data_IF_741430420532
#
_entry.id   IF_741430420532
#
_cell.length_a   1.000
_cell.length_b   1.000
_cell.length_c   1.000
_cell.angle_alpha   90.00
_cell.angle_beta   90.00
_cell.angle_gamma   90.00
#
_symmetry.space_group_name_H-M   'P 1'
#
loop_
_entity.id
_entity.type
_entity.pdbx_description
1 polymer ?
#
# COMPACT_ATOMS: atom_id res chain seq x y z
N UNK A 1 -3.51 -52.22 51.26
CA UNK A 1 -2.96 -51.06 50.75
C UNK A 1 -3.71 -49.91 50.10
N UNK A 2 -3.63 -48.60 50.17
CA UNK A 2 -4.40 -47.72 50.13
C UNK A 2 -5.53 -47.49 48.80
N UNK A 3 -6.82 -47.86 48.80
CA UNK A 3 -7.59 -47.05 48.33
C UNK A 3 -7.63 -45.52 47.99
N UNK A 4 -7.08 -44.91 47.21
CA UNK A 4 -6.97 -43.51 46.92
C UNK A 4 -9.04 -43.16 46.75
N UNK A 5 -9.46 -42.65 47.62
CA UNK A 5 -10.45 -41.95 47.23
C UNK A 5 -10.54 -40.85 47.01
N UNK A 6 -10.64 -40.37 45.71
CA UNK A 6 -11.12 -39.12 45.11
C UNK A 6 -11.61 -38.47 46.38
N UNK A 7 -11.68 -37.20 46.12
CA UNK A 7 -11.95 -35.80 47.15
C UNK A 7 -13.55 -35.63 46.87
N UNK A 8 -14.80 -35.47 47.76
CA UNK A 8 -16.12 -35.70 47.46
C UNK A 8 -16.39 -34.52 46.58
N UNK A 9 -15.67 -33.40 46.49
CA UNK A 9 -16.04 -32.25 45.46
C UNK A 9 -15.99 -32.63 44.10
N UNK A 10 -15.08 -33.80 43.32
CA UNK A 10 -15.73 -34.28 41.86
C UNK A 10 -16.64 -35.11 41.71
N UNK A 11 -17.58 -35.17 42.77
CA UNK A 11 -18.33 -36.69 42.96
C UNK A 11 -20.19 -35.62 42.70
N UNK A 12 -20.39 -34.19 43.04
CA UNK A 12 -21.40 -33.82 43.00
C UNK A 12 -21.93 -33.51 41.49
N UNK A 13 -23.20 -33.96 41.37
CA UNK A 13 -23.44 -33.58 39.48
C UNK A 13 -23.20 -32.52 39.47
N UNK A 14 -23.56 -31.36 39.76
CA UNK A 14 -23.01 -29.80 39.80
C UNK A 14 -21.58 -29.63 39.23
N UNK A 15 -20.91 -30.15 39.83
CA UNK A 15 -19.59 -30.45 39.25
C UNK A 15 -19.13 -31.33 37.76
N UNK A 16 -20.04 -32.80 37.67
CA UNK A 16 -19.91 -33.12 36.94
C UNK A 16 -20.75 -32.79 35.65
N UNK A 17 -21.48 -31.98 35.94
CA UNK A 17 -22.21 -30.82 34.51
C UNK A 17 -21.63 -29.95 34.04
N UNK A 18 -20.36 -29.14 35.25
CA UNK A 18 -19.63 -28.33 35.21
C UNK A 18 -18.32 -28.99 34.06
N UNK A 19 -17.85 -29.97 34.30
CA UNK A 19 -16.88 -30.48 34.32
C UNK A 19 -17.20 -30.71 32.71
N UNK A 20 -18.10 -31.27 32.34
CA UNK A 20 -19.19 -32.05 30.69
C UNK A 20 -18.71 -30.88 29.86
N UNK A 21 -19.52 -29.73 31.10
CA UNK A 21 -19.61 -28.20 30.14
C UNK A 21 -18.04 -27.55 29.79
N UNK A 22 -17.38 -27.85 30.38
CA UNK A 22 -15.74 -26.98 30.36
C UNK A 22 -14.98 -27.88 29.04
N UNK A 23 -15.16 -29.14 29.30
CA UNK A 23 -14.37 -30.23 28.09
C UNK A 23 -14.76 -29.83 26.43
N UNK A 24 -15.61 -28.81 26.10
CA UNK A 24 -16.24 -28.70 24.91
C UNK A 24 -15.73 -27.49 24.52
N UNK A 25 -15.45 -26.48 25.64
CA UNK A 25 -14.89 -25.27 25.87
C UNK A 25 -13.24 -25.31 25.64
N UNK A 26 -12.75 -26.35 26.55
CA UNK A 26 -11.17 -25.94 27.03
C UNK A 26 -11.33 -26.77 25.47
N UNK A 27 -11.48 -27.95 24.96
CA UNK A 27 -11.68 -28.59 23.36
C UNK A 27 -11.71 -27.53 22.28
N UNK A 28 -12.12 -26.68 22.33
CA UNK A 28 -12.60 -25.16 21.35
C UNK A 28 -11.01 -24.52 21.41
N UNK A 29 -11.35 -23.97 22.43
CA UNK A 29 -9.86 -23.50 23.15
C UNK A 29 -8.68 -23.72 22.33
N UNK A 30 -8.41 -25.61 22.78
CA UNK A 30 -7.48 -26.37 22.53
C UNK A 30 -7.03 -25.78 20.55
N UNK A 31 -8.44 -26.11 19.84
CA UNK A 31 -8.14 -26.28 18.39
C UNK A 31 -8.08 -24.67 18.07
N UNK A 32 -8.65 -23.47 18.65
CA UNK A 32 -8.38 -22.49 18.01
C UNK A 32 -7.32 -21.87 18.25
N UNK A 33 -6.33 -22.83 19.75
CA UNK A 33 -4.66 -22.33 19.66
C UNK A 33 -3.57 -23.20 18.51
N UNK A 34 -3.86 -24.40 17.99
CA UNK A 34 -3.62 -24.98 17.09
C UNK A 34 -3.88 -24.94 16.00
N UNK A 35 -5.08 -24.43 15.64
CA UNK A 35 -5.39 -24.44 13.43
C UNK A 35 -5.02 -22.57 13.60
N UNK A 36 -4.22 -22.76 12.52
CA UNK A 36 -3.60 -21.39 11.52
C UNK A 36 -4.65 -20.59 11.30
N UNK A 37 -4.95 -19.83 11.69
CA UNK A 37 -5.83 -18.61 11.26
C UNK A 37 -5.59 -18.04 9.79
N UNK A 38 -6.81 -18.28 9.17
CA UNK A 38 -6.63 -17.51 7.31
C UNK A 38 -6.97 -16.29 7.52
N UNK A 39 -5.84 -15.82 8.68
CA UNK A 39 -5.96 -14.11 8.62
C UNK A 39 -4.10 -14.20 8.63
N UNK A 40 -4.50 -12.52 7.98
CA UNK A 40 -3.02 -12.54 7.61
C UNK A 40 -2.65 -10.88 8.18
N UNK A 41 -1.55 -10.40 8.81
CA UNK A 41 -1.33 -9.12 9.05
C UNK A 41 -0.50 -8.01 8.28
N UNK A 42 -1.83 -6.83 7.86
CA UNK A 42 -0.91 -6.16 7.13
C UNK A 42 0.17 -5.01 7.93
N UNK A 43 0.74 -4.17 7.26
CA UNK A 43 1.33 -3.11 8.21
C UNK A 43 1.92 -1.92 6.72
N UNK A 44 1.99 -0.87 7.85
CA UNK A 44 2.90 0.06 6.27
C UNK A 44 4.43 -0.75 5.79
N UNK A 45 4.31 -0.17 4.45
CA UNK A 45 5.45 -0.72 3.94
C UNK A 45 6.73 0.19 3.54
N UNK A 46 7.39 -0.02 2.72
CA UNK A 46 8.69 0.92 2.34
C UNK A 46 7.89 1.83 1.35
N UNK A 47 8.71 2.94 1.07
CA UNK A 47 8.17 4.49 0.18
C UNK A 47 9.79 3.76 -0.87
N UNK A 48 9.36 4.68 -2.18
CA UNK A 48 10.32 4.50 -3.24
C UNK A 48 10.36 6.43 -3.74
N UNK A 49 11.22 6.82 -4.17
CA UNK A 49 10.87 7.99 -4.61
C UNK A 49 12.06 7.86 -5.94
N UNK A 50 10.25 8.47 -6.93
CA UNK A 50 10.76 8.13 -7.95
C UNK A 50 11.59 9.16 -9.03
N UNK A 51 12.06 9.96 -8.28
CA UNK A 51 12.53 11.10 -8.87
C UNK A 51 14.44 10.77 -8.27
N UNK A 52 14.37 9.79 -7.52
CA UNK A 52 15.59 9.54 -6.64
C UNK A 52 16.05 8.41 -7.08
N UNK A 53 16.77 7.43 -6.11
CA UNK A 53 17.09 5.89 -6.17
C UNK A 53 16.64 5.40 -5.13
N UNK A 54 16.49 3.85 -5.44
CA UNK A 54 16.20 2.66 -4.34
C UNK A 54 16.78 1.36 -4.88
N UNK A 55 17.39 1.25 -3.69
CA UNK A 55 18.47 0.09 -4.04
C UNK A 55 19.56 0.55 -4.74
N UNK A 56 20.19 1.19 -4.54
CA UNK A 56 21.22 1.88 -5.45
C UNK A 56 21.20 2.17 -6.86
N UNK A 57 20.23 1.92 -7.08
CA UNK A 57 19.76 2.27 -8.78
C UNK A 57 18.84 3.25 -9.17
N UNK A 58 18.83 3.93 -9.61
CA UNK A 58 17.60 5.20 -10.10
C UNK A 58 16.67 4.47 -10.25
N UNK A 59 15.13 5.34 -10.05
CA UNK A 59 13.93 4.54 -10.28
C UNK A 59 13.56 4.80 -11.45
N UNK A 60 13.87 5.82 -12.05
CA UNK A 60 13.47 6.38 -13.63
C UNK A 60 14.37 7.13 -14.44
N UNK A 61 14.94 6.06 -14.93
CA UNK A 61 16.08 6.34 -16.22
C UNK A 61 15.34 6.58 -17.89
N UNK A 62 16.00 8.25 -18.10
CA UNK A 62 14.81 8.78 -19.38
C UNK A 62 15.99 8.63 -20.44
N UNK A 63 15.56 8.77 -21.49
CA UNK A 63 16.42 8.67 -22.62
C UNK A 63 15.60 9.46 -23.81
N UNK A 64 16.76 10.05 -25.00
CA UNK A 64 15.86 10.84 -26.14
C UNK A 64 14.86 12.07 -25.51
N UNK A 65 15.38 12.99 -24.64
CA UNK A 65 15.29 13.95 -23.83
C UNK A 65 15.53 14.60 -23.11
N UNK A 66 16.10 16.06 -23.04
CA UNK A 66 16.59 16.58 -22.27
C UNK A 66 15.74 16.81 -20.78
N UNK A 67 16.54 16.37 -19.24
CA UNK A 67 16.19 16.08 -18.21
C UNK A 67 16.31 17.42 -17.13
N UNK A 68 15.14 17.17 -16.29
CA UNK A 68 15.24 18.53 -15.51
C UNK A 68 16.34 18.28 -13.77
N UNK A 69 16.32 19.00 -13.13
CA UNK A 69 16.88 18.52 -11.59
C UNK A 69 15.87 18.30 -10.97
N UNK A 70 15.22 17.90 -9.97
CA UNK A 70 14.21 17.97 -8.51
C UNK A 70 15.23 18.48 -7.68
N UNK A 71 14.45 18.79 -6.41
CA UNK A 71 14.75 18.83 -5.33
C UNK A 71 14.09 18.24 -4.38
N UNK A 72 12.69 18.24 -4.76
CA UNK A 72 11.59 17.37 -4.13
C UNK A 72 11.28 15.85 -4.60
N UNK A 73 10.58 15.32 -3.76
CA UNK A 73 10.43 13.72 -3.88
C UNK A 73 9.01 13.41 -4.62
N UNK A 74 8.82 12.19 -5.11
CA UNK A 74 7.61 11.57 -5.59
C UNK A 74 7.69 10.38 -5.25
N UNK A 75 6.98 9.88 -3.95
CA UNK A 75 6.91 9.07 -3.20
C UNK A 75 5.79 7.92 -3.92
N UNK A 76 6.24 6.58 -4.47
CA UNK A 76 5.04 5.35 -4.19
C UNK A 76 5.24 4.72 -2.85
N UNK A 77 3.95 4.49 -2.90
CA UNK A 77 3.63 3.81 -1.15
C UNK A 77 3.55 2.16 -1.43
N UNK A 78 4.17 1.16 0.03
CA UNK A 78 3.24 -0.08 -0.09
C UNK A 78 3.04 -0.71 0.57
N UNK A 79 2.52 -1.58 1.07
CA UNK A 79 2.22 -1.93 2.12
C UNK A 79 2.69 -3.67 2.30
N UNK A 80 3.15 -3.87 3.94
CA UNK A 80 3.96 -5.26 4.50
C UNK A 80 2.60 -5.99 4.68
N UNK A 81 2.84 -7.39 4.14
CA UNK A 81 1.81 -8.46 4.58
C UNK A 81 2.36 -9.54 4.88
N UNK A 82 1.77 -10.31 6.05
CA UNK A 82 2.55 -11.45 6.76
C UNK A 82 2.13 -12.62 5.74
N UNK A 83 3.39 -13.34 5.58
CA UNK A 83 2.90 -14.25 4.60
C UNK A 83 2.17 -15.39 4.85
N UNK A 84 1.62 -16.56 4.29
CA UNK A 84 0.47 -17.44 4.51
C UNK A 84 1.09 -18.52 5.31
N UNK A 85 2.33 -18.73 4.83
CA UNK A 85 3.49 -19.83 5.73
C UNK A 85 3.61 -19.50 7.42
N UNK A 86 3.79 -18.25 7.20
CA UNK A 86 4.03 -18.07 8.78
C UNK A 86 2.64 -17.96 10.08
N UNK A 87 2.73 -18.76 10.63
CA UNK A 87 1.70 -18.62 11.49
C UNK A 87 1.43 -17.64 12.29
N UNK A 88 0.38 -16.81 12.33
CA UNK A 88 -0.30 -15.87 12.89
C UNK A 88 -0.83 -16.23 14.44
N UNK A 89 -0.65 -16.11 15.66
CA UNK A 89 -1.06 -16.56 16.42
C UNK A 89 -2.40 -15.58 16.80
N UNK A 90 -4.03 -16.22 17.67
CA UNK A 90 -4.72 -15.88 17.65
C UNK A 90 -4.46 -14.43 18.34
N UNK A 91 -3.83 -14.24 19.30
CA UNK A 91 -3.51 -13.23 20.55
C UNK A 91 -2.79 -12.12 19.33
N UNK A 92 -1.77 -12.66 18.40
CA UNK A 92 -1.30 -11.26 17.51
C UNK A 92 -2.35 -11.21 16.65
N UNK A 93 -3.40 -11.13 16.13
CA UNK A 93 -5.13 -11.18 15.67
C UNK A 93 -5.50 -10.18 16.31
N UNK A 94 -5.35 -10.50 17.47
CA UNK A 94 -6.49 -9.71 18.52
C UNK A 94 -5.88 -8.12 18.84
N UNK A 95 -4.34 -8.35 18.94
CA UNK A 95 -3.53 -7.02 19.55
C UNK A 95 -3.48 -6.43 18.28
N UNK A 96 -3.66 -6.53 16.91
CA UNK A 96 -3.89 -6.18 16.09
C UNK A 96 -4.64 -5.12 15.69
N UNK A 97 -6.37 -5.22 16.16
CA UNK A 97 -6.88 -4.90 16.30
C UNK A 97 -7.03 -3.47 17.42
N UNK A 98 -6.48 -3.37 18.18
CA UNK A 98 -6.24 -2.50 18.97
C UNK A 98 -5.37 -1.45 18.29
N UNK A 99 -4.39 -1.72 17.08
CA UNK A 99 -3.24 -1.37 16.72
C UNK A 99 -3.37 -0.62 15.76
N UNK A 100 -3.94 1.18 15.55
CA UNK A 100 -3.96 1.63 14.68
C UNK A 100 -3.14 1.28 13.29
N UNK A 101 -1.96 0.89 13.82
CA UNK A 101 -1.11 0.49 12.58
C UNK A 101 -0.93 -1.05 11.96
N UNK A 102 -2.03 -1.32 12.13
CA UNK A 102 -2.13 -2.98 11.77
C UNK A 102 -3.47 -3.20 11.18
N UNK A 103 -3.18 -3.71 9.82
CA UNK A 103 -4.82 -4.67 9.39
C UNK A 103 -5.25 -5.50 9.73
N UNK A 104 -6.14 -6.57 10.25
CA UNK A 104 -6.51 -8.30 9.99
C UNK A 104 -7.07 -7.76 8.65
N UNK A 105 -6.83 -9.18 8.16
CA UNK A 105 -7.15 -9.31 6.66
C UNK A 105 -7.15 -10.32 6.13
N UNK A 106 -8.57 -11.32 5.45
CA UNK A 106 -8.36 -12.27 5.31
C UNK A 106 -7.55 -12.75 4.10
N UNK A 107 -6.80 -13.62 4.41
CA UNK A 107 -5.42 -14.46 3.70
C UNK A 107 -6.28 -14.67 2.29
N UNK A 108 -6.91 -14.71 1.81
CA UNK A 108 -8.14 -15.09 0.58
C UNK A 108 -7.80 -13.87 -0.36
N UNK A 109 -8.00 -13.02 0.58
CA UNK A 109 -8.18 -11.34 -0.01
C UNK A 109 -6.95 -10.91 -0.46
N UNK A 110 -6.29 -11.21 0.26
CA UNK A 110 -4.54 -10.55 0.03
C UNK A 110 -3.75 -11.16 -1.30
N UNK A 111 -3.92 -12.72 -0.77
CA UNK A 111 -3.63 -13.65 -1.66
C UNK A 111 -4.28 -14.80 -2.25
N UNK A 112 -4.90 -14.04 -3.50
CA UNK A 112 -6.02 -15.18 -3.95
C UNK A 112 -5.35 -15.74 -4.64
N UNK A 113 -4.13 -15.80 -5.08
CA UNK A 113 -2.99 -17.54 -5.30
C UNK A 113 -2.85 -18.28 -4.64
N UNK A 114 -3.11 -19.48 -4.30
CA UNK A 114 -2.35 -20.42 -3.22
C UNK A 114 -1.72 -21.08 -3.53
N UNK A 115 -1.14 -20.81 -5.26
CA UNK A 115 0.31 -21.32 -5.70
C UNK A 115 1.10 -20.35 -5.94
N UNK A 116 2.36 -20.41 -5.14
CA UNK A 116 3.66 -19.09 -4.97
C UNK A 116 4.04 -18.61 -5.87
N UNK A 117 4.73 -19.77 -7.45
CA UNK A 117 5.04 -19.46 -8.38
C UNK A 117 4.09 -18.77 -9.53
N UNK A 118 2.34 -19.08 -9.15
CA UNK A 118 1.42 -18.89 -10.17
C UNK A 118 1.32 -16.69 -9.82
N UNK A 119 1.24 -16.17 -8.39
CA UNK A 119 1.74 -15.54 -7.12
C UNK A 119 2.41 -14.52 -8.14
N UNK A 120 3.92 -14.65 -8.49
CA UNK A 120 5.06 -14.15 -8.67
C UNK A 120 4.83 -13.59 -10.44
N UNK A 121 4.32 -14.87 -10.86
CA UNK A 121 4.36 -14.53 -12.41
C UNK A 121 3.01 -13.22 -12.68
N UNK A 122 1.91 -13.49 -11.79
CA UNK A 122 0.64 -12.33 -12.14
C UNK A 122 1.51 -11.08 -11.22
N UNK A 123 2.27 -11.06 -10.36
CA UNK A 123 2.25 -9.82 -9.63
C UNK A 123 3.52 -8.70 -10.60
N UNK A 124 4.30 -9.91 -11.26
CA UNK A 124 5.46 -9.26 -12.16
C UNK A 124 4.75 -8.88 -13.77
N UNK A 125 3.71 -9.84 -13.96
CA UNK A 125 3.22 -8.97 -15.04
C UNK A 125 2.84 -7.69 -14.90
N UNK A 126 1.18 -7.88 -13.91
CA UNK A 126 0.72 -6.65 -13.38
C UNK A 126 1.71 -5.32 -13.30
N UNK A 127 2.77 -5.64 -12.39
CA UNK A 127 3.60 -4.35 -12.66
C UNK A 127 4.36 -4.16 -13.62
N UNK A 128 4.41 -4.91 -14.72
CA UNK A 128 4.82 -4.56 -16.24
C UNK A 128 4.23 -4.00 -16.53
N UNK A 129 2.76 -4.56 -16.79
CA UNK A 129 1.37 -3.60 -16.92
C UNK A 129 1.66 -2.31 -16.62
N UNK A 130 1.58 -2.01 -15.58
CA UNK A 130 1.35 -0.67 -14.53
C UNK A 130 2.71 0.17 -15.27
N UNK A 131 3.71 -0.26 -15.58
CA UNK A 131 5.24 0.68 -15.70
C UNK A 131 4.79 0.69 -17.25
N UNK A 132 4.04 0.53 -17.92
CA UNK A 132 3.90 0.67 -19.54
C UNK A 132 2.65 1.40 -19.35
N UNK A 133 1.51 1.34 -18.75
CA UNK A 133 0.60 2.49 -18.38
C UNK A 133 1.27 3.71 -18.31
N UNK A 134 1.85 3.93 -17.27
CA UNK A 134 2.33 4.84 -16.15
C UNK A 134 3.36 5.99 -17.40
N UNK A 135 3.79 4.78 -18.26
CA UNK A 135 4.83 5.46 -19.44
C UNK A 135 4.03 6.08 -19.86
N UNK A 136 3.01 5.49 -20.75
CA UNK A 136 2.29 6.17 -21.77
C UNK A 136 1.08 6.92 -21.20
N UNK A 137 0.90 6.87 -19.84
CA UNK A 137 -0.04 8.11 -19.54
C UNK A 137 0.74 9.26 -19.61
N UNK A 138 1.86 9.22 -19.03
CA UNK A 138 3.11 10.40 -19.21
C UNK A 138 3.41 10.52 -20.22
N UNK A 139 3.83 9.95 -21.25
CA UNK A 139 4.36 10.34 -22.58
C UNK A 139 2.65 10.75 -23.69
N UNK A 140 1.77 10.16 -23.37
CA UNK A 140 0.89 11.05 -23.87
C UNK A 140 -0.06 12.38 -23.32
N UNK A 141 0.15 12.15 -21.63
CA UNK A 141 0.22 14.04 -21.22
C UNK A 141 0.79 14.93 -21.76
N UNK A 142 2.36 14.70 -21.87
CA UNK A 142 3.74 15.32 -22.78
C UNK A 142 3.37 15.57 -24.37
N UNK A 143 2.60 14.82 -25.30
CA UNK A 143 2.40 14.46 -26.42
C UNK A 143 3.44 14.34 -26.98
N UNK A 144 4.23 13.48 -26.42
CA UNK A 144 5.44 12.78 -26.73
C UNK A 144 5.65 10.85 -27.39
N UNK A 145 6.49 10.74 -28.18
CA UNK A 145 6.35 9.64 -28.81
C UNK A 145 7.06 8.26 -28.09
N UNK A 146 6.48 7.60 -27.64
CA UNK A 146 7.31 6.51 -27.01
C UNK A 146 8.47 5.76 -28.04
N UNK A 147 8.38 6.36 -29.02
CA UNK A 147 9.93 5.68 -30.04
C UNK A 147 10.67 6.77 -30.22
N UNK A 148 10.49 8.01 -29.43
CA UNK A 148 11.37 9.11 -29.31
C UNK A 148 12.26 9.16 -27.74
N UNK A 149 11.06 8.79 -26.58
CA UNK A 149 11.75 8.48 -25.79
C UNK A 149 11.62 7.35 -24.82
N UNK A 150 12.80 6.91 -24.30
CA UNK A 150 12.67 5.94 -23.67
C UNK A 150 12.54 5.65 -21.97
N UNK A 151 11.73 4.98 -21.57
CA UNK A 151 11.34 5.14 -20.34
C UNK A 151 12.05 3.29 -19.62
N UNK A 152 12.94 3.65 -18.49
CA UNK A 152 12.75 2.30 -18.06
C UNK A 152 12.87 2.77 -16.01
N UNK A 153 11.77 1.74 -15.67
CA UNK A 153 11.29 1.82 -14.28
C UNK A 153 12.56 0.86 -13.47
N UNK A 154 13.04 1.52 -12.64
CA UNK A 154 13.39 0.28 -11.42
C UNK A 154 12.92 0.50 -10.19
N UNK A 155 12.24 -0.64 -9.55
CA UNK A 155 11.80 -0.62 -8.04
C UNK A 155 12.18 -1.90 -7.28
N UNK A 156 13.05 -2.42 -7.48
CA UNK A 156 13.44 -3.78 -6.54
C UNK A 156 12.45 -4.07 -6.85
N UNK A 157 12.04 -4.90 -4.80
CA UNK A 157 11.11 -5.79 -4.52
C UNK A 157 9.89 -4.94 -4.24
N UNK A 158 9.79 -3.77 -4.84
CA UNK A 158 8.27 -3.26 -4.74
C UNK A 158 7.68 -3.62 -5.03
N UNK A 159 6.46 -4.16 -4.70
CA UNK A 159 5.44 -5.32 -5.29
C UNK A 159 3.78 -4.36 -5.51
N UNK A 160 3.54 -4.56 -6.69
CA UNK A 160 1.78 -3.63 -7.09
C UNK A 160 1.96 -3.12 -8.12
N UNK A 161 0.58 -2.92 -8.96
CA UNK A 161 0.24 -1.77 -9.79
C UNK A 161 0.17 -0.35 -9.12
N UNK A 162 -0.12 -0.30 -7.73
CA UNK A 162 -0.75 0.69 -7.34
C UNK A 162 -0.02 1.92 -7.15
N UNK A 163 1.45 1.85 -7.62
CA UNK A 163 2.18 3.07 -7.66
C UNK A 163 2.36 3.84 -9.18
N UNK A 164 1.15 3.27 -10.07
CA UNK A 164 0.79 3.80 -11.09
C UNK A 164 1.15 5.49 -11.91
N UNK A 165 0.54 5.59 -10.55
CA UNK A 165 0.03 7.26 -11.23
C UNK A 165 1.20 8.01 -10.68
N UNK A 166 1.74 7.59 -9.48
CA UNK A 166 2.90 8.15 -9.01
C UNK A 166 4.48 8.15 -9.84
N UNK A 167 4.87 7.20 -10.17
CA UNK A 167 5.59 6.51 -11.79
C UNK A 167 4.95 7.74 -12.74
N UNK A 168 4.28 7.86 -13.72
CA UNK A 168 3.82 8.67 -14.12
C UNK A 168 3.78 10.22 -13.93
N UNK A 169 3.82 10.39 -13.00
CA UNK A 169 3.90 12.13 -12.40
C UNK A 169 5.77 11.94 -12.15
N UNK A 170 6.55 11.14 -12.12
CA UNK A 170 7.88 11.71 -11.95
C UNK A 170 8.60 11.34 -12.54
N UNK A 171 7.90 10.54 -14.48
CA UNK A 171 8.48 10.80 -15.69
C UNK A 171 7.80 12.38 -15.93
N UNK A 172 6.82 12.48 -15.74
CA UNK A 172 6.45 14.27 -16.11
C UNK A 172 7.00 15.24 -15.27
N UNK A 173 7.86 15.28 -14.17
CA UNK A 173 8.21 15.65 -13.39
C UNK A 173 9.55 16.36 -14.05
N UNK A 174 10.30 15.21 -14.29
CA UNK A 174 12.02 14.71 -14.45
C UNK A 174 11.57 15.66 -15.96
N UNK A 175 10.75 15.46 -17.04
CA UNK A 175 11.32 15.99 -18.42
C UNK A 175 10.12 17.90 -18.55
N UNK A 176 9.38 17.82 -18.03
CA UNK A 176 8.75 18.86 -18.13
C UNK A 176 8.47 19.60 -16.74
N UNK A 177 8.54 19.54 -15.66
CA UNK A 177 8.31 19.65 -14.61
C UNK A 177 6.62 20.27 -14.39
N UNK A 178 6.64 21.66 -13.85
CA UNK A 178 5.47 22.03 -13.65
C UNK A 178 5.13 22.39 -15.29
N UNK A 179 5.57 22.48 -16.20
CA UNK A 179 5.33 23.26 -17.29
C UNK A 179 5.39 24.75 -17.37
N UNK A 180 6.00 25.57 -16.61
CA UNK A 180 6.51 26.81 -16.52
C UNK A 180 8.07 27.05 -16.08
N UNK A 181 8.32 25.96 -16.09
CA UNK A 181 10.34 26.16 -15.31
C UNK A 181 10.20 25.47 -14.52
N UNK A 182 9.78 25.48 -13.53
CA UNK A 182 9.62 25.19 -12.13
C UNK A 182 9.73 23.32 -12.25
N UNK A 183 9.32 23.13 -10.58
CA UNK A 183 9.05 21.65 -10.82
C UNK A 183 7.58 20.93 -9.88
N UNK A 184 7.61 19.99 -10.34
CA UNK A 184 6.06 19.61 -10.01
C UNK A 184 6.05 19.91 -8.47
N UNK A 185 6.93 18.80 -7.90
CA UNK A 185 6.81 19.00 -6.79
C UNK A 185 6.83 20.65 -5.36
N UNK A 186 7.38 21.08 -6.41
CA UNK A 186 7.39 22.66 -5.86
C UNK A 186 8.96 22.35 -4.22
N UNK A 187 9.94 20.85 -4.37
CA UNK A 187 10.45 20.68 -3.45
C UNK A 187 9.65 20.36 -2.35
N UNK A 188 8.43 19.93 -2.45
CA UNK A 188 7.88 19.28 -1.33
C UNK A 188 8.14 17.58 -1.28
N UNK A 189 8.03 17.06 -0.22
CA UNK A 189 7.76 15.59 -0.28
C UNK A 189 6.51 14.89 -0.53
N UNK A 190 6.24 14.41 -1.89
CA UNK A 190 4.69 13.81 -1.92
C UNK A 190 4.45 12.71 -2.12
N UNK A 191 3.80 12.34 -1.55
CA UNK A 191 3.18 10.49 -1.90
C UNK A 191 2.05 10.26 -2.49
N UNK A 192 2.14 9.12 -3.06
CA UNK A 192 0.61 8.86 -3.11
C UNK A 192 0.16 7.23 -3.72
N UNK A 193 -0.79 7.18 -4.18
CA UNK A 193 -1.21 5.64 -4.60
C UNK A 193 -2.10 5.76 -5.73
N UNK A 194 -2.65 4.75 -6.57
CA UNK A 194 -3.37 5.36 -7.73
C UNK A 194 -3.06 3.67 -9.18
N UNK A 195 -3.38 2.98 -9.12
CA UNK A 195 -3.45 2.47 -11.09
C UNK A 195 -3.45 3.47 -11.50
N UNK A 196 -3.58 3.61 -12.77
CA UNK A 196 -3.32 4.37 -14.07
C UNK A 196 -3.79 3.14 -15.38
N UNK A 197 -4.32 3.87 -16.00
CA UNK A 197 -4.31 3.34 -17.64
C UNK A 197 -3.39 4.31 -18.51
N UNK A 198 -3.18 3.80 -19.78
CA UNK A 198 -2.43 4.60 -20.67
C UNK A 198 -3.33 6.05 -21.13
N UNK A 199 -4.29 6.52 -20.54
CA UNK A 199 -5.17 7.35 -21.14
C UNK A 199 -5.27 8.61 -19.67
N UNK A 200 -4.86 8.02 -18.72
CA UNK A 200 -4.27 8.46 -17.04
C UNK A 200 -5.56 8.84 -16.31
N UNK A 201 -6.25 7.67 -16.65
CA UNK A 201 -7.02 7.61 -15.53
C UNK A 201 -7.03 7.03 -14.41
N UNK A 202 -7.43 7.45 -12.88
CA UNK A 202 -6.62 6.91 -11.73
C UNK A 202 -7.53 6.08 -11.69
N UNK A 203 -7.26 4.58 -11.33
CA UNK A 203 -7.80 3.84 -10.39
C UNK A 203 -7.83 3.04 -9.24
N UNK A 204 -9.06 2.67 -8.82
CA UNK A 204 -8.42 2.53 -7.51
C UNK A 204 -7.02 1.18 -6.40
N UNK A 205 -7.57 1.10 -4.80
CA UNK A 205 -6.27 0.30 -4.24
C UNK A 205 -6.74 0.20 -3.86
N UNK A 206 -6.36 -0.85 -2.84
CA UNK A 206 -6.53 -1.37 -1.32
C UNK A 206 -5.63 -0.49 -0.33
N UNK A 207 -5.51 -0.92 1.23
CA UNK A 207 -4.80 -0.24 2.20
C UNK A 207 -4.65 0.93 2.53
N UNK A 208 -5.13 1.81 2.34
CA UNK A 208 -5.30 3.22 2.48
C UNK A 208 -4.67 3.89 3.58
N UNK A 209 -5.08 3.38 4.75
CA UNK A 209 -5.10 3.33 5.79
C UNK A 209 -3.27 3.51 6.16
N UNK A 210 -3.08 2.43 5.48
CA UNK A 210 -1.72 1.92 5.88
C UNK A 210 -0.69 2.25 5.33
N UNK A 211 -1.16 2.83 3.67
CA UNK A 211 -0.27 3.54 2.73
C UNK A 211 -0.33 5.08 3.32
N UNK A 212 -0.97 5.62 3.91
CA UNK A 212 -0.64 6.82 4.68
C UNK A 212 -0.19 6.80 5.89
N UNK A 213 0.13 5.85 6.31
CA UNK A 213 1.07 5.76 7.46
C UNK A 213 2.45 5.90 6.50
N UNK A 214 2.76 4.52 5.89
CA UNK A 214 3.62 4.47 5.24
C UNK A 214 4.62 6.37 4.61
N UNK A 215 3.64 6.69 3.84
CA UNK A 215 3.88 8.12 3.40
C UNK A 215 4.30 9.07 4.65
N UNK A 216 3.38 9.29 5.20
CA UNK A 216 3.79 9.92 6.54
C UNK A 216 5.52 9.45 7.35
N UNK A 217 5.62 8.31 7.29
CA UNK A 217 6.63 7.78 7.94
C UNK A 217 7.70 8.36 7.07
N UNK A 218 7.78 8.35 5.92
CA UNK A 218 8.89 8.98 5.42
C UNK A 218 9.20 10.24 5.31
N UNK A 219 8.16 10.81 5.66
CA UNK A 219 8.39 12.51 5.96
C UNK A 219 7.49 12.82 4.70
N UNK A 220 6.41 12.70 4.11
CA UNK A 220 5.16 12.98 3.04
C UNK A 220 4.61 14.15 3.77
N UNK A 221 3.99 15.35 2.70
CA UNK A 221 2.97 16.10 3.72
C UNK A 221 2.01 16.05 3.08
N UNK A 222 1.87 15.81 1.52
CA UNK A 222 0.91 15.57 0.74
C UNK A 222 0.68 14.37 0.32
N UNK A 223 -0.26 13.69 -0.11
CA UNK A 223 -0.97 12.32 -0.20
C UNK A 223 -1.82 12.54 -1.13
N UNK A 224 -1.40 11.86 -2.35
CA UNK A 224 -2.57 11.87 -3.55
C UNK A 224 -3.20 10.51 -3.58
N UNK A 225 -4.51 10.00 -3.90
CA UNK A 225 -5.13 9.17 -4.05
C UNK A 225 -6.25 9.30 -4.67
N UNK A 226 -6.76 8.13 -5.08
CA UNK A 226 -8.16 8.06 -5.87
C UNK A 226 -9.57 8.65 -5.03
N UNK A 227 -10.09 9.05 -5.86
CA UNK A 227 -10.87 9.92 -5.16
C UNK A 227 -12.18 9.27 -4.62
N UNK A 228 -12.38 7.56 -5.12
CA UNK A 228 -13.26 6.66 -4.49
C UNK A 228 -12.86 6.69 -3.44
N UNK A 229 -11.35 6.55 -3.37
CA UNK A 229 -10.88 6.34 -2.09
C UNK A 229 -10.71 7.11 -0.68
N UNK A 230 -11.17 8.29 -0.69
CA UNK A 230 -11.68 9.44 0.12
C UNK A 230 -12.04 8.85 1.50
N UNK A 231 -12.73 7.84 1.52
CA UNK A 231 -13.43 7.06 2.91
C UNK A 231 -12.34 6.24 3.83
N UNK A 232 -11.87 5.90 2.74
CA UNK A 232 -10.72 4.89 3.81
C UNK A 232 -9.45 5.98 3.97
N UNK A 233 -9.07 7.24 3.22
CA UNK A 233 -8.31 7.94 3.76
C UNK A 233 -8.28 9.06 4.75
N UNK A 234 -9.58 8.92 5.12
CA UNK A 234 -10.04 9.36 6.76
C UNK A 234 -10.00 9.07 8.02
N UNK A 235 -9.65 7.31 7.53
CA UNK A 235 -9.40 6.37 8.64
C UNK A 235 -8.12 6.22 9.15
N UNK A 236 -8.03 7.00 10.02
CA UNK A 236 -6.47 7.02 11.18
C UNK A 236 -5.68 7.75 10.03
N UNK A 237 -5.84 8.60 9.26
CA UNK A 237 -4.99 10.01 8.69
C UNK A 237 -3.96 10.31 9.93
N UNK A 238 -2.38 10.41 8.87
CA UNK A 238 -1.87 10.79 9.94
C UNK A 238 -1.00 12.42 10.49
N UNK A 239 -1.12 13.15 11.46
CA UNK A 239 -1.53 14.45 11.52
C UNK A 239 -0.18 15.00 10.55
N UNK A 240 -0.57 16.24 9.86
CA UNK A 240 0.25 16.74 9.32
C UNK A 240 0.25 16.20 8.20
N UNK A 241 -0.25 15.24 7.57
CA UNK A 241 -0.38 14.92 5.84
C UNK A 241 -1.98 15.17 5.50
N UNK A 242 -1.90 16.16 4.12
CA UNK A 242 -2.61 16.43 3.35
C UNK A 242 -3.31 15.48 2.51
N UNK A 243 -4.48 14.97 2.21
CA UNK A 243 -5.41 13.77 1.41
C UNK A 243 -5.67 14.98 -0.11
N UNK A 244 -5.30 14.50 -0.98
CA UNK A 244 -5.45 15.47 -2.10
C UNK A 244 -6.19 14.16 -3.12
N UNK A 245 -7.67 13.94 -3.37
CA UNK A 245 -8.49 13.37 -4.25
C UNK A 245 -8.22 13.49 -5.70
N UNK A 246 -7.92 12.68 -6.45
CA UNK A 246 -7.58 12.71 -7.72
C UNK A 246 -8.43 11.83 -8.81
N UNK A 247 -9.09 11.91 -10.33
CA UNK A 247 -9.31 11.17 -11.25
C UNK A 247 -8.64 10.74 -11.97
N UNK A 248 -8.13 11.11 -12.41
CA UNK A 248 -6.84 11.64 -13.58
C UNK A 248 -5.48 12.15 -13.69
N UNK A 249 -4.78 11.85 -13.83
CA UNK A 249 -3.12 12.21 -14.59
C UNK A 249 -3.26 13.80 -13.86
N UNK A 250 -4.11 14.21 -15.43
CA UNK A 250 -4.09 15.63 -14.92
C UNK A 250 -4.29 16.24 -13.61
N UNK A 251 -6.10 15.55 -13.27
CA UNK A 251 -5.99 16.39 -11.55
C UNK A 251 -4.60 16.55 -11.26
N UNK A 252 -4.11 15.15 -10.62
CA UNK A 252 -2.86 14.99 -10.18
C UNK A 252 -1.86 16.57 -10.62
N UNK A 253 -1.09 16.54 -11.68
CA UNK A 253 -0.44 17.60 -12.28
C UNK A 253 -1.06 19.16 -11.60
N UNK A 254 -2.37 19.18 -11.98
CA UNK A 254 -3.08 20.29 -11.55
C UNK A 254 -3.13 20.59 -10.26
N UNK A 255 -3.01 19.62 -8.85
CA UNK A 255 -3.22 20.11 -7.79
C UNK A 255 -2.11 20.17 -7.22
N UNK A 256 -0.50 19.87 -7.52
CA UNK A 256 0.47 20.20 -7.17
C UNK A 256 0.84 21.72 -8.10
N UNK A 257 0.36 21.84 -9.10
CA UNK A 257 0.68 23.05 -9.57
C UNK A 257 0.19 24.06 -8.83
N UNK A 258 -1.47 23.80 -8.36
CA UNK A 258 -2.30 24.62 -7.55
C UNK A 258 -1.47 24.93 -5.97
N UNK A 259 -1.14 23.59 -5.26
CA UNK A 259 0.14 24.03 -4.22
C UNK A 259 1.40 24.73 -4.92
N UNK A 260 1.79 24.76 -5.59
CA UNK A 260 3.12 25.55 -5.60
C UNK A 260 2.87 27.17 -5.61
N UNK A 261 1.87 27.24 -6.05
CA UNK A 261 0.93 28.61 -6.66
C UNK A 261 0.04 29.23 -5.04
N UNK A 262 0.44 28.15 -4.32
CA UNK A 262 -0.65 28.70 -3.19
C UNK A 262 -2.00 29.08 -3.41
N UNK A 263 -2.57 27.70 -4.42
CA UNK A 263 -3.82 27.88 -4.79
C UNK A 263 -4.74 26.88 -3.92
N UNK A 264 -5.89 26.79 -3.88
CA UNK A 264 -7.13 25.74 -3.28
C UNK A 264 -6.61 24.68 -3.92
N UNK A 265 -7.01 23.52 -3.12
CA UNK A 265 -6.87 21.83 -3.72
C UNK A 265 -7.94 21.12 -3.25
N UNK A 266 -8.45 20.42 -3.77
CA UNK A 266 -9.62 19.65 -2.57
C UNK A 266 -8.79 18.22 -1.93
N UNK A 267 -9.73 17.89 -1.38
CA UNK A 267 -9.33 17.73 0.56
C UNK A 267 -10.47 16.76 0.39
N UNK A 268 -10.14 15.17 0.86
CA UNK A 268 -10.55 13.92 1.77
C UNK A 268 -11.09 15.03 2.55
#
# INVERSE_FOLDING_TARGET
MASQNLPPVLTSPRTRALGLCALPVLALFAVAAFVPLPFTLESPGATADTLGTYDGAQVLTITGTPLRQTSGQLRVVTVNATPPQQRNSLWDSLAAWGDSKRAVVPTEEVFPQSDPEKADQVTLQQMAQSQDSATLAALNYLHLSPDQVGVQVRLGDIGGPSGGQMLALGIIDKIAGDGRGGELTGGRDVAGTGTIDADGRVGQVGGIPLKTQAARQDGATVFLLPRSECAQGKVNTPDGLQLIPVDTLADSVAALQALNSGGAVPHC
#
